data_IF_755187836247
#
_entry.id   IF_755187836247
#
_cell.length_a   1.000
_cell.length_b   1.000
_cell.length_c   1.000
_cell.angle_alpha   90.00
_cell.angle_beta   90.00
_cell.angle_gamma   90.00
#
_symmetry.space_group_name_H-M   'P 1'
#
loop_
_entity.id
_entity.type
_entity.pdbx_description
1 polymer ?
#
# COMPACT_ATOMS: atom_id res chain seq x y z
N UNK A 1 -15.53 -14.16 -2.10
CA UNK A 1 -14.28 -14.51 -1.91
C UNK A 1 -13.11 -13.70 -2.84
N UNK A 2 -12.09 -13.44 -1.82
CA UNK A 2 -11.29 -12.89 -2.24
C UNK A 2 -9.90 -13.13 -2.37
N UNK A 3 -8.93 -12.79 -3.24
CA UNK A 3 -7.76 -13.46 -3.62
C UNK A 3 -6.26 -12.90 -3.48
N UNK A 4 -5.60 -12.26 -2.76
CA UNK A 4 -4.41 -11.80 -2.88
C UNK A 4 -3.67 -12.18 -4.03
N UNK A 5 -3.17 -11.51 -5.23
CA UNK A 5 -1.69 -12.27 -5.78
C UNK A 5 -1.04 -10.90 -6.27
N UNK A 6 0.06 -11.70 -7.15
CA UNK A 6 0.65 -10.49 -7.92
C UNK A 6 0.76 -9.86 -8.98
N UNK A 7 0.26 -8.90 -9.54
CA UNK A 7 -0.07 -8.22 -10.85
C UNK A 7 1.14 -8.74 -11.34
N UNK A 8 1.43 -9.70 -12.26
CA UNK A 8 2.75 -9.71 -13.07
C UNK A 8 2.27 -9.76 -14.59
N UNK A 9 1.22 -10.15 -15.01
CA UNK A 9 1.11 -9.94 -16.43
C UNK A 9 0.81 -8.50 -16.48
N UNK A 10 1.63 -8.08 -18.24
CA UNK A 10 0.45 -6.48 -18.09
C UNK A 10 -0.29 -6.00 -18.01
N UNK A 11 -2.01 -7.02 -18.41
CA UNK A 11 -3.01 -6.08 -18.43
C UNK A 11 -3.34 -6.49 -16.72
N UNK A 12 -3.14 -7.28 -15.63
CA UNK A 12 -3.36 -6.52 -14.44
C UNK A 12 -2.39 -5.75 -13.98
N UNK A 13 -0.99 -5.46 -14.35
CA UNK A 13 -0.39 -4.45 -13.64
C UNK A 13 -0.96 -3.17 -14.35
N UNK A 14 -1.81 -3.47 -15.57
CA UNK A 14 -2.37 -1.93 -16.04
C UNK A 14 -3.21 -1.50 -14.98
N UNK A 15 -4.42 -2.70 -14.59
CA UNK A 15 -5.54 -2.99 -14.43
C UNK A 15 -4.97 -2.11 -12.69
N UNK A 16 -4.36 -2.68 -11.82
CA UNK A 16 -3.31 -2.36 -10.43
C UNK A 16 -3.10 -0.65 -10.57
N UNK A 17 -2.32 -0.37 -11.63
CA UNK A 17 -2.22 1.02 -11.59
C UNK A 17 -3.08 1.71 -11.76
N UNK A 18 -4.10 1.78 -12.76
CA UNK A 18 -5.62 2.36 -12.76
C UNK A 18 -6.15 2.78 -11.81
N UNK A 19 -6.17 1.52 -10.78
CA UNK A 19 -7.45 1.58 -9.34
C UNK A 19 -6.18 2.09 -8.05
N UNK A 20 -5.07 2.02 -8.60
CA UNK A 20 -4.16 3.06 -7.43
C UNK A 20 -4.37 4.30 -8.10
N UNK A 21 -4.56 5.08 -9.11
CA UNK A 21 -4.75 6.01 -9.65
C UNK A 21 -5.92 6.78 -9.07
N UNK A 22 -6.99 5.89 -9.47
CA UNK A 22 -8.63 5.99 -9.23
C UNK A 22 -8.39 6.59 -7.26
N UNK A 23 -8.02 5.98 -6.81
CA UNK A 23 -8.57 5.76 -5.14
C UNK A 23 -7.52 6.81 -4.75
N UNK A 24 -6.18 7.01 -5.54
CA UNK A 24 -5.00 7.73 -4.72
C UNK A 24 -4.51 8.92 -5.39
N UNK A 25 -4.77 9.17 -6.41
CA UNK A 25 -4.51 10.30 -7.18
C UNK A 25 -5.69 11.26 -7.76
N UNK A 26 -6.35 10.60 -8.30
CA UNK A 26 -7.92 11.72 -9.27
C UNK A 26 -8.31 12.16 -7.97
N UNK A 27 -9.23 11.41 -6.94
CA UNK A 27 -9.51 12.92 -5.83
C UNK A 27 -9.06 13.96 -5.79
N UNK A 28 -7.45 14.16 -6.20
CA UNK A 28 -6.76 15.38 -5.70
C UNK A 28 -6.57 16.04 -7.23
N UNK A 29 -6.72 15.50 -7.86
CA UNK A 29 -7.08 16.27 -9.35
C UNK A 29 -5.43 15.31 -9.99
N UNK A 30 -4.96 14.62 -9.64
CA UNK A 30 -3.73 13.72 -10.15
C UNK A 30 -3.64 13.41 -11.46
N UNK A 31 -2.76 13.30 -12.59
CA UNK A 31 -3.39 13.31 -13.81
C UNK A 31 -2.65 11.46 -13.95
N UNK A 32 -2.90 10.77 -14.68
CA UNK A 32 -2.29 9.16 -15.07
C UNK A 32 -0.73 9.90 -15.22
N UNK A 33 0.00 8.56 -14.26
CA UNK A 33 1.32 8.56 -13.96
C UNK A 33 1.39 9.04 -12.68
N UNK A 34 0.90 9.60 -12.34
CA UNK A 34 0.87 10.77 -10.99
C UNK A 34 1.04 9.77 -9.98
N UNK A 35 0.47 7.91 -10.05
CA UNK A 35 0.42 6.89 -8.98
C UNK A 35 1.57 6.21 -9.09
N UNK A 36 2.67 6.76 -9.85
CA UNK A 36 3.95 5.82 -10.04
C UNK A 36 5.08 6.82 -9.75
N UNK A 37 6.13 5.70 -9.18
CA UNK A 37 7.30 6.34 -9.11
C UNK A 37 8.23 5.89 -9.75
N UNK A 38 9.72 6.51 -9.51
CA UNK A 38 10.75 5.37 -10.24
C UNK A 38 11.54 4.24 -10.16
N UNK A 39 10.74 3.72 -8.71
CA UNK A 39 10.90 1.91 -8.53
C UNK A 39 10.23 1.14 -8.17
N UNK A 40 8.95 1.45 -9.27
CA UNK A 40 8.11 0.30 -9.65
C UNK A 40 8.71 -0.81 -9.94
N UNK A 41 9.58 -1.23 -10.83
CA UNK A 41 10.39 -2.19 -11.43
C UNK A 41 11.09 -2.94 -10.15
N UNK A 42 11.74 -2.31 -9.38
CA UNK A 42 13.02 -3.16 -7.97
C UNK A 42 11.15 -2.96 -6.86
N UNK A 43 10.48 -2.91 -6.76
CA UNK A 43 8.90 -2.86 -6.01
C UNK A 43 8.28 -4.54 -6.17
N UNK A 44 7.92 -4.65 -5.09
CA UNK A 44 6.89 -5.64 -4.69
C UNK A 44 5.71 -5.69 -4.90
N UNK A 45 4.79 -6.05 -5.79
CA UNK A 45 3.25 -5.75 -5.27
C UNK A 45 1.89 -6.31 -5.56
N UNK A 46 1.58 -6.36 -4.25
CA UNK A 46 0.06 -7.40 -3.72
C UNK A 46 -1.09 -6.48 -4.63
N UNK A 47 -2.30 -7.32 -5.16
CA UNK A 47 -3.26 -6.66 -5.12
C UNK A 47 -4.02 -7.96 -5.05
N UNK A 48 -5.45 -7.32 -4.25
CA UNK A 48 -6.67 -8.30 -4.31
C UNK A 48 -7.60 -8.24 -5.44
N UNK A 49 -8.25 -9.59 -5.92
CA UNK A 49 -9.44 -9.46 -6.60
C UNK A 49 -10.46 -9.87 -6.20
N UNK A 50 -12.04 -9.73 -6.20
CA UNK A 50 -13.01 -10.71 -6.23
C UNK A 50 -13.13 -11.53 -6.52
N UNK A 51 -14.66 -12.14 -6.86
CA UNK A 51 -14.82 -13.25 -7.32
C UNK A 51 -15.04 -13.32 -8.68
N UNK A 52 -15.07 -12.07 -9.51
CA UNK A 52 -15.07 -11.78 -10.73
C UNK A 52 -14.07 -11.30 -11.13
N UNK A 53 -12.66 -11.33 -10.79
CA UNK A 53 -11.69 -11.11 -11.31
C UNK A 53 -11.70 -9.58 -11.40
N UNK A 54 -12.35 -8.52 -10.68
CA UNK A 54 -12.15 -7.41 -10.37
C UNK A 54 -11.07 -7.04 -9.36
N UNK A 55 -9.90 -6.32 -9.91
CA UNK A 55 -9.08 -5.40 -8.88
C UNK A 55 -9.91 -4.49 -7.94
N UNK A 56 -9.58 -4.83 -6.37
CA UNK A 56 -10.68 -3.69 -5.29
C UNK A 56 -9.65 -3.47 -4.46
N UNK A 57 -8.32 -3.70 -4.46
CA UNK A 57 -7.05 -3.57 -3.41
C UNK A 57 -5.82 -3.82 -4.05
N UNK A 58 -5.07 -2.50 -3.58
CA UNK A 58 -3.50 -2.36 -4.14
C UNK A 58 -2.61 -2.31 -2.61
N UNK A 59 -1.79 -2.87 -3.10
CA UNK A 59 -0.84 -2.16 -1.97
C UNK A 59 1.13 -2.47 -3.13
N UNK A 60 2.06 -1.79 -2.51
CA UNK A 60 3.49 -2.17 -2.72
C UNK A 60 4.65 -1.75 -1.38
N UNK A 61 5.20 -2.52 -1.35
CA UNK A 61 6.04 -2.68 -0.66
C UNK A 61 7.75 -2.78 -1.40
N UNK A 62 8.63 -1.72 -0.80
CA UNK A 62 10.29 -2.17 -1.24
C UNK A 62 11.13 -1.88 -0.34
N UNK A 63 12.12 -2.53 -0.83
CA UNK A 63 13.54 -2.40 0.41
C UNK A 63 14.62 -1.06 0.42
N UNK A 64 14.59 -0.48 1.52
CA UNK A 64 16.01 0.45 1.62
C UNK A 64 17.13 0.31 2.47
N UNK A 65 17.88 -0.85 2.12
CA UNK A 65 18.77 -1.18 2.74
C UNK A 65 18.21 -2.14 4.40
N UNK A 66 18.21 -2.07 4.99
CA UNK A 66 17.73 -3.35 6.31
C UNK A 66 15.67 -2.75 6.32
N UNK A 67 15.98 -1.60 6.28
CA UNK A 67 13.86 -1.68 6.55
C UNK A 67 13.13 -1.65 5.26
N UNK A 68 11.71 -1.39 5.23
CA UNK A 68 11.19 -1.93 3.91
C UNK A 68 10.07 -0.54 4.12
N UNK A 69 9.86 0.04 3.14
CA UNK A 69 8.93 1.22 2.82
C UNK A 69 6.79 -0.09 2.27
N UNK A 70 6.09 0.73 2.88
CA UNK A 70 4.76 0.14 2.38
C UNK A 70 4.03 1.38 1.53
N UNK A 71 3.55 1.40 0.44
CA UNK A 71 3.24 2.52 -0.20
C UNK A 71 1.81 1.99 -0.83
N UNK A 72 1.12 3.02 -1.12
CA UNK A 72 0.20 3.14 -2.30
C UNK A 72 -0.98 1.82 -1.82
N UNK A 73 -1.04 1.99 -0.61
CA UNK A 73 -2.08 0.98 -0.08
C UNK A 73 -3.62 1.75 -0.20
N UNK A 74 -4.38 0.97 -1.12
CA UNK A 74 -5.67 1.50 -0.87
C UNK A 74 -6.45 0.03 -1.26
N UNK A 75 -8.05 0.41 -0.84
CA UNK A 75 -9.44 -0.65 -0.78
C UNK A 75 -10.50 -0.09 -1.12
N UNK A 76 -10.45 -0.48 -2.71
CA UNK A 76 -12.31 -0.03 -3.22
C UNK A 76 -13.23 0.39 -1.95
N UNK A 77 -13.75 1.32 -2.41
CA UNK A 77 -14.92 1.88 -1.43
C UNK A 77 -15.65 1.05 -1.14
N UNK A 78 -16.46 0.17 -1.96
CA UNK A 78 -17.25 -0.93 -1.83
C UNK A 78 -17.26 -2.58 -1.19
N UNK A 79 -16.03 -2.35 -0.87
CA UNK A 79 -15.01 -3.52 -0.70
C UNK A 79 -14.61 -3.12 0.99
N UNK A 80 -14.75 -1.68 1.67
CA UNK A 80 -13.92 -1.48 2.90
C UNK A 80 -14.66 -2.32 3.65
N UNK A 81 -14.25 -2.51 4.88
CA UNK A 81 -15.07 -3.14 6.51
C UNK A 81 -14.91 -4.18 6.39
N UNK A 82 -14.28 -5.01 5.55
CA UNK A 82 -14.07 -6.60 5.86
C UNK A 82 -12.73 -7.00 5.79
N UNK A 83 -11.79 -6.37 6.44
CA UNK A 83 -10.49 -5.84 6.94
C UNK A 83 -9.37 -7.01 5.91
N UNK A 84 -9.89 -6.18 4.77
CA UNK A 84 -8.87 -6.72 2.93
C UNK A 84 -7.92 -6.20 3.34
N UNK A 85 -7.60 -4.75 3.95
CA UNK A 85 -6.63 -3.49 3.67
C UNK A 85 -5.51 -4.90 5.57
N UNK A 86 -6.14 -4.82 6.15
CA UNK A 86 -4.89 -5.50 7.42
C UNK A 86 -4.73 -6.63 6.35
N UNK A 87 -5.10 -7.61 5.06
CA UNK A 87 -4.77 -8.82 4.62
C UNK A 87 -3.94 -8.74 3.97
N UNK A 88 -3.41 -7.78 3.19
CA UNK A 88 -2.91 -6.90 2.27
C UNK A 88 -1.24 -6.79 2.98
N UNK A 89 -1.72 -5.84 4.36
CA UNK A 89 -0.38 -5.39 5.18
C UNK A 89 0.24 -6.69 5.38
N UNK A 90 -0.76 -7.77 5.92
CA UNK A 90 0.18 -8.78 6.67
C UNK A 90 0.80 -9.58 5.81
N UNK A 91 0.32 -9.90 4.02
CA UNK A 91 1.43 -10.21 3.11
C UNK A 91 2.43 -9.90 2.85
N UNK A 92 2.26 -8.13 2.54
CA UNK A 92 3.41 -7.10 2.58
C UNK A 92 4.42 -7.35 3.42
N UNK A 93 4.38 -7.39 4.94
CA UNK A 93 5.17 -7.69 5.92
C UNK A 93 5.53 -9.27 6.21
N UNK A 94 4.70 -10.36 5.54
CA UNK A 94 5.56 -11.42 5.44
C UNK A 94 6.66 -11.51 4.65
N UNK A 95 6.10 -11.03 2.75
CA UNK A 95 7.58 -10.48 2.13
C UNK A 95 8.34 -9.93 2.63
N UNK A 96 8.19 -8.96 3.53
CA UNK A 96 9.54 -8.43 4.16
C UNK A 96 10.39 -9.56 5.14
N UNK A 97 9.56 -9.97 5.63
CA UNK A 97 9.63 -11.14 7.02
C UNK A 97 11.17 -12.01 6.34
N UNK A 98 10.50 -12.73 5.29
CA UNK A 98 11.00 -13.82 4.24
C UNK A 98 12.27 -12.83 3.54
N UNK A 99 12.32 -11.98 3.47
CA UNK A 99 13.19 -11.04 2.93
C UNK A 99 14.66 -10.53 3.94
N UNK A 100 14.23 -10.92 5.57
CA UNK A 100 15.05 -10.34 6.46
C UNK A 100 15.15 -9.10 7.49
N UNK A 101 13.53 -8.58 6.77
CA UNK A 101 13.91 -7.45 7.06
C UNK A 101 12.95 -7.20 8.28
N UNK A 102 13.85 -6.48 9.28
CA UNK A 102 13.19 -6.42 10.78
C UNK A 102 12.54 -5.06 10.87
N UNK A 103 12.24 -4.23 9.98
CA UNK A 103 11.47 -3.05 10.21
C UNK A 103 10.53 -2.65 9.43
N UNK A 104 9.28 -1.98 9.20
CA UNK A 104 8.37 -1.66 8.20
C UNK A 104 8.36 0.09 8.11
N UNK A 105 8.23 0.67 7.80
CA UNK A 105 7.41 2.00 7.74
C UNK A 105 7.00 2.40 6.73
N UNK A 106 6.20 3.41 6.90
CA UNK A 106 4.66 4.26 6.26
C UNK A 106 4.83 5.10 6.43
N UNK A 107 4.25 6.31 5.02
CA UNK A 107 3.63 7.37 5.43
C UNK A 107 1.87 7.74 5.25
N UNK A 108 1.23 7.66 6.68
CA UNK A 108 -0.22 7.86 7.13
C UNK A 108 -0.61 8.81 6.69
N UNK A 109 -1.65 8.72 5.63
CA UNK A 109 -2.72 10.44 6.01
C UNK A 109 -3.53 10.34 7.19
N UNK A 110 -3.96 11.13 7.33
CA UNK A 110 -4.61 11.60 8.76
C UNK A 110 -5.38 10.48 8.99
N UNK A 111 -6.58 10.60 7.88
CA UNK A 111 -7.88 10.04 8.16
C UNK A 111 -7.48 8.08 8.08
N UNK A 112 -6.01 7.45 8.02
CA UNK A 112 -5.59 6.16 7.90
C UNK A 112 -4.87 6.27 8.97
N UNK A 113 -4.95 6.85 10.13
CA UNK A 113 -3.79 6.61 11.04
C UNK A 113 -4.75 5.34 11.70
N UNK A 114 -5.90 5.64 12.44
CA UNK A 114 -6.08 4.40 13.04
C UNK A 114 -5.92 2.98 12.41
N UNK A 115 -6.48 2.72 11.47
CA UNK A 115 -6.51 1.93 10.47
C UNK A 115 -4.53 0.91 11.05
N UNK A 116 -4.31 2.04 10.80
CA UNK A 116 -2.41 1.29 10.99
C UNK A 116 -1.82 1.21 12.33
N UNK A 117 -2.57 1.79 13.16
CA UNK A 117 -2.57 1.22 14.45
C UNK A 117 -2.92 0.06 15.10
N UNK A 118 -4.21 0.40 14.63
CA UNK A 118 -4.71 -1.09 14.51
C UNK A 118 -4.03 -2.63 14.08
N UNK A 119 -2.86 -2.40 13.65
CA UNK A 119 -2.43 -3.32 12.70
C UNK A 119 -0.94 -3.10 13.30
N UNK A 120 -1.01 -2.44 14.07
CA UNK A 120 0.57 -2.31 15.23
C UNK A 120 1.54 -1.39 14.70
N UNK A 121 1.51 -0.67 14.05
CA UNK A 121 2.02 0.48 13.43
C UNK A 121 2.34 1.87 14.63
N UNK A 122 3.49 2.45 15.35
CA UNK A 122 3.25 3.33 15.99
C UNK A 122 3.24 4.66 14.86
N UNK A 123 3.00 5.91 15.35
CA UNK A 123 2.95 7.35 14.76
C UNK A 123 4.32 7.64 15.36
N UNK A 124 5.63 8.00 14.49
CA UNK A 124 6.68 8.24 14.67
C UNK A 124 7.06 9.66 14.81
N UNK A 125 6.77 10.93 13.63
CA UNK A 125 6.29 11.74 13.73
C UNK A 125 5.59 12.07 12.24
N UNK A 126 5.45 13.79 12.25
CA UNK A 126 4.72 14.30 10.43
C UNK A 126 5.70 14.42 9.90
N UNK A 127 5.32 14.27 8.75
CA UNK A 127 6.56 14.98 8.00
C UNK A 127 5.79 14.92 6.44
N UNK A 128 6.70 16.01 5.46
CA UNK A 128 6.07 16.75 4.15
C UNK A 128 5.07 16.01 3.35
N UNK A 129 3.88 16.46 2.77
CA UNK A 129 3.05 15.76 1.93
C UNK A 129 4.19 15.85 0.52
N UNK A 130 4.39 15.07 -0.24
CA UNK A 130 4.44 15.10 -1.63
C UNK A 130 3.42 15.27 -2.35
N UNK A 131 2.09 15.66 -2.05
CA UNK A 131 0.85 15.62 -2.92
C UNK A 131 0.09 16.50 -2.55
N UNK A 132 -0.06 17.95 -2.70
CA UNK A 132 -0.81 18.78 -2.31
C UNK A 132 -1.00 19.39 -0.93
N UNK A 133 -1.89 19.40 0.11
CA UNK A 133 -1.71 19.79 1.28
C UNK A 133 -1.91 18.66 2.50
N UNK A 134 -1.96 17.51 1.70
CA UNK A 134 -2.37 16.37 2.34
C UNK A 134 -1.88 16.10 3.25
N UNK A 135 -1.85 16.03 5.32
CA UNK A 135 -1.16 15.88 6.01
C UNK A 135 -0.56 14.60 6.32
N UNK A 136 0.60 13.75 6.39
CA UNK A 136 1.32 12.59 6.39
C UNK A 136 1.83 12.33 7.90
N UNK A 137 1.94 11.43 8.27
CA UNK A 137 2.57 10.72 9.65
C UNK A 137 3.19 9.67 9.34
N UNK A 138 4.57 9.70 9.55
CA UNK A 138 5.72 8.13 9.77
C UNK A 138 4.80 7.15 10.74
N UNK A 139 4.89 6.45 10.22
CA UNK A 139 4.65 5.17 11.33
C UNK A 139 5.52 4.49 10.84
N UNK A 140 5.81 3.31 11.56
CA UNK A 140 6.82 2.27 11.90
C UNK A 140 5.97 0.81 13.14
N UNK A 141 6.62 0.05 12.06
CA UNK A 141 6.13 -1.39 13.12
C UNK A 141 7.56 -2.18 13.28
N UNK A 142 7.69 -2.72 13.92
CA UNK A 142 9.32 -3.81 14.21
C UNK A 142 8.84 -5.27 13.96
N UNK A 143 9.49 -5.93 12.85
CA UNK A 143 8.85 -7.43 12.93
C UNK A 143 9.44 -8.00 13.61
N UNK A 144 8.85 -9.33 14.02
CA UNK A 144 9.37 -10.42 15.02
C UNK A 144 9.41 -11.45 14.03
N UNK A 145 10.77 -12.17 14.18
CA UNK A 145 11.60 -13.04 13.24
C UNK A 145 11.97 -13.90 13.87
#
# INVERSE_FOLDING_TARGET
>A
MYTIFEPNDKNDFEKYLILRWRLLRWPWGGRRGSETDNIEDISIHRAIKDNKNNIIGVGRIHFINQVAQIRYMAIKKSHRGKGLGSKIIMELEEVASNNKIKKIFLNSRENTIKFYQKNRYQIINQVDSSFGDIIHYRMEKNLEN
#
